data_IF_578516869693
#
_entry.id   IF_578516869693
#
_cell.length_a   1.000
_cell.length_b   1.000
_cell.length_c   1.000
_cell.angle_alpha   90.00
_cell.angle_beta   90.00
_cell.angle_gamma   90.00
#
_symmetry.space_group_name_H-M   'P 1'
#
loop_
_entity.id
_entity.type
_entity.pdbx_description
1 polymer ?
#
# COMPACT_ATOMS: atom_id res chain seq x y z
N UNK A 1 35.03 -61.96 -10.93
CA UNK A 1 35.79 -61.22 -11.62
C UNK A 1 36.29 -59.93 -11.77
N UNK A 2 37.35 -59.57 -11.69
CA UNK A 2 38.56 -58.62 -12.38
C UNK A 2 38.03 -57.44 -13.05
N UNK A 3 38.17 -55.91 -13.01
CA UNK A 3 39.23 -55.50 -12.63
C UNK A 3 38.75 -54.15 -12.81
N UNK A 4 38.86 -52.74 -11.76
CA UNK A 4 40.43 -52.00 -11.40
C UNK A 4 40.58 -51.03 -10.75
N UNK A 5 41.37 -50.64 -10.13
CA UNK A 5 42.17 -49.86 -9.18
C UNK A 5 42.57 -48.33 -9.76
N UNK A 6 42.79 -47.38 -9.25
CA UNK A 6 43.29 -46.88 -7.86
C UNK A 6 42.93 -45.35 -7.50
N UNK A 7 43.56 -45.08 -6.41
CA UNK A 7 43.57 -44.07 -5.11
C UNK A 7 43.29 -42.61 -4.98
N UNK A 8 41.92 -42.33 -4.22
CA UNK A 8 42.27 -40.55 -3.75
C UNK A 8 41.76 -40.66 -2.49
N UNK A 9 42.76 -40.13 -1.63
CA UNK A 9 42.50 -39.50 -0.24
C UNK A 9 43.03 -38.58 -0.11
N UNK A 10 42.10 -37.91 0.80
CA UNK A 10 41.79 -36.45 1.92
C UNK A 10 40.79 -35.45 0.76
N UNK A 11 39.96 -34.23 0.96
CA UNK A 11 40.39 -33.63 2.64
C UNK A 11 38.38 -33.14 2.61
N UNK A 12 38.09 -33.55 4.19
CA UNK A 12 36.72 -32.86 4.44
C UNK A 12 37.56 -31.68 5.04
N UNK A 13 36.98 -30.56 4.37
CA UNK A 13 37.65 -29.03 4.82
C UNK A 13 36.95 -28.51 5.73
N UNK A 14 35.45 -28.73 5.93
CA UNK A 14 35.04 -27.43 7.00
C UNK A 14 33.59 -28.35 8.01
N UNK A 15 34.06 -28.06 9.05
CA UNK A 15 32.92 -29.08 10.35
C UNK A 15 32.07 -27.13 10.65
N UNK A 16 30.90 -27.16 10.58
CA UNK A 16 30.72 -25.63 11.00
C UNK A 16 29.44 -26.64 12.06
N UNK A 17 30.15 -26.27 13.67
CA UNK A 17 29.47 -26.17 14.62
C UNK A 17 28.34 -24.84 15.18
N UNK A 18 27.27 -25.29 14.90
CA UNK A 18 26.12 -24.30 15.67
C UNK A 18 25.49 -25.11 17.13
N UNK A 19 26.10 -24.31 18.43
CA UNK A 19 25.73 -25.13 19.31
C UNK A 19 25.91 -26.57 19.20
N UNK A 20 25.26 -27.36 19.96
CA UNK A 20 25.74 -29.31 20.11
C UNK A 20 25.69 -29.97 18.88
N UNK A 21 25.25 -29.43 17.80
CA UNK A 21 25.31 -30.13 16.45
C UNK A 21 26.30 -30.20 15.33
N UNK A 22 26.89 -31.04 14.57
CA UNK A 22 27.67 -30.88 13.71
C UNK A 22 26.93 -31.13 11.96
N UNK A 23 27.22 -30.32 11.45
CA UNK A 23 26.44 -30.92 9.99
C UNK A 23 27.95 -30.83 9.16
N UNK A 24 28.27 -31.87 8.08
CA UNK A 24 28.91 -31.86 7.08
C UNK A 24 28.52 -31.28 6.12
N UNK A 25 29.14 -30.55 4.87
CA UNK A 25 28.95 -30.39 3.87
C UNK A 25 29.90 -30.33 2.71
N UNK A 26 28.85 -30.76 1.28
CA UNK A 26 29.73 -30.78 0.05
C UNK A 26 29.25 -30.58 -0.61
N UNK A 27 30.55 -29.63 -1.68
CA UNK A 27 31.11 -28.85 -2.57
C UNK A 27 29.63 -27.78 -2.41
N UNK A 28 30.36 -26.52 -2.95
CA UNK A 28 29.78 -25.04 -3.47
C UNK A 28 29.55 -24.66 -4.79
N UNK A 29 28.31 -24.73 -5.30
CA UNK A 29 27.87 -23.98 -6.15
C UNK A 29 27.26 -22.33 -5.91
N UNK A 30 27.36 -21.57 -5.72
CA UNK A 30 26.76 -19.97 -5.71
C UNK A 30 25.11 -20.10 -5.98
N UNK A 31 24.71 -19.47 -4.72
CA UNK A 31 23.02 -19.44 -5.00
C UNK A 31 22.59 -19.39 -3.27
N UNK A 32 21.53 -18.75 -3.17
CA UNK A 32 20.69 -18.80 -1.96
C UNK A 32 20.02 -20.07 -1.63
N UNK A 33 20.05 -20.87 -0.51
CA UNK A 33 19.48 -22.18 -0.31
C UNK A 33 19.07 -22.09 1.24
N UNK A 34 18.03 -22.25 1.57
CA UNK A 34 17.02 -22.51 3.08
C UNK A 34 16.74 -24.09 3.29
N UNK A 35 17.48 -23.67 4.45
CA UNK A 35 17.37 -25.02 5.28
C UNK A 35 16.37 -24.73 6.39
N UNK A 36 15.66 -26.06 6.65
CA UNK A 36 14.68 -26.53 7.83
C UNK A 36 15.53 -27.68 8.65
N UNK A 37 15.60 -27.07 9.54
CA UNK A 37 15.89 -27.96 11.14
C UNK A 37 15.02 -27.12 12.40
N UNK A 38 14.36 -27.81 12.74
CA UNK A 38 13.38 -28.06 13.67
C UNK A 38 12.77 -26.47 14.12
N UNK A 39 11.83 -25.86 13.15
CA UNK A 39 11.55 -24.72 13.89
C UNK A 39 12.48 -23.11 13.24
N UNK A 40 13.38 -23.47 13.49
CA UNK A 40 13.91 -21.90 12.62
C UNK A 40 14.46 -21.82 11.33
N UNK A 41 14.14 -21.11 10.50
CA UNK A 41 14.09 -20.67 9.45
C UNK A 41 15.70 -19.77 9.53
N UNK A 42 16.89 -20.13 8.53
CA UNK A 42 18.18 -19.85 8.44
C UNK A 42 18.62 -19.27 7.22
N UNK A 43 18.62 -17.73 6.90
CA UNK A 43 18.95 -17.87 5.32
C UNK A 43 20.22 -17.90 5.47
N UNK A 44 21.13 -18.00 4.63
CA UNK A 44 22.69 -18.30 5.06
C UNK A 44 23.11 -17.04 3.33
N UNK A 45 23.51 -16.45 3.30
CA UNK A 45 23.99 -15.83 2.22
C UNK A 45 26.04 -15.94 2.50
N UNK A 46 26.32 -16.61 1.37
CA UNK A 46 27.98 -16.65 0.98
C UNK A 46 28.44 -15.45 0.25
N UNK A 47 28.89 -15.07 0.44
CA UNK A 47 30.03 -13.91 -0.33
C UNK A 47 31.59 -14.34 -0.20
N UNK A 48 31.94 -14.42 -1.61
CA UNK A 48 33.34 -14.53 -2.06
C UNK A 48 34.01 -13.18 -1.12
N UNK A 49 35.27 -14.37 -0.29
CA UNK A 49 36.40 -13.92 -0.05
C UNK A 49 37.45 -13.57 -1.19
N UNK A 50 37.82 -12.31 -1.21
CA UNK A 50 39.63 -12.26 -1.49
C UNK A 50 40.14 -11.53 -0.36
N UNK A 51 41.28 -12.30 -0.19
CA UNK A 51 42.30 -11.90 1.04
C UNK A 51 41.97 -10.64 2.44
N UNK A 52 42.27 -11.41 3.36
CA UNK A 52 42.98 -10.75 4.56
C UNK A 52 41.82 -9.98 5.37
N UNK A 53 41.54 -10.98 6.55
CA UNK A 53 41.15 -10.25 7.86
C UNK A 53 39.83 -11.36 7.89
N UNK A 54 39.23 -12.10 8.64
CA UNK A 54 37.47 -11.91 8.59
C UNK A 54 37.50 -11.17 9.98
N UNK A 55 36.77 -10.17 10.12
CA UNK A 55 36.28 -9.57 11.07
C UNK A 55 34.54 -10.15 10.82
N UNK A 56 34.64 -10.92 12.19
CA UNK A 56 33.05 -11.53 12.52
C UNK A 56 32.01 -10.00 12.87
N UNK A 57 31.76 -9.72 12.33
CA UNK A 57 30.08 -8.72 12.80
C UNK A 57 28.78 -9.45 13.07
N UNK A 58 29.05 -9.80 14.09
CA UNK A 58 27.57 -10.48 14.62
C UNK A 58 27.12 -9.18 15.51
N UNK A 59 26.16 -8.28 14.24
CA UNK A 59 24.72 -7.95 15.33
C UNK A 59 23.68 -7.60 14.41
N UNK A 60 22.79 -8.66 14.56
CA UNK A 60 21.61 -8.70 14.64
C UNK A 60 20.81 -9.24 16.14
N UNK A 61 21.31 -8.10 17.15
CA UNK A 61 21.08 -7.91 18.18
C UNK A 61 19.83 -7.27 18.57
N UNK A 62 18.96 -8.73 18.50
CA UNK A 62 17.81 -7.47 19.35
C UNK A 62 18.50 -6.63 20.83
N UNK A 63 19.02 -5.87 20.45
CA UNK A 63 18.89 -5.18 22.06
C UNK A 63 18.01 -5.50 23.13
N UNK A 64 17.56 -6.78 23.79
CA UNK A 64 16.86 -6.70 25.13
C UNK A 64 17.95 -6.13 25.92
N UNK A 65 17.82 -5.01 25.90
CA UNK A 65 18.62 -4.03 27.20
C UNK A 65 16.98 -3.85 27.94
N UNK A 66 17.08 -4.01 28.95
CA UNK A 66 15.82 -4.06 30.15
C UNK A 66 14.29 -4.53 29.54
N UNK A 67 14.52 -6.04 29.34
CA UNK A 67 12.72 -6.77 29.87
C UNK A 67 11.72 -6.33 29.45
N UNK A 68 11.72 -5.29 28.54
CA UNK A 68 10.53 -4.60 27.70
C UNK A 68 10.61 -4.54 26.20
N UNK A 69 9.84 -5.24 25.93
CA UNK A 69 9.55 -5.43 24.44
C UNK A 69 9.35 -4.03 24.08
N UNK A 70 10.38 -3.47 23.14
CA UNK A 70 9.85 -2.04 22.43
C UNK A 70 8.83 -2.18 21.79
N UNK A 71 7.64 -1.69 21.98
CA UNK A 71 6.24 -1.74 20.66
C UNK A 71 6.97 -1.03 19.41
N UNK A 72 6.81 -1.94 18.75
CA UNK A 72 7.29 -1.17 17.02
C UNK A 72 5.92 -0.54 16.23
N UNK A 73 6.36 0.63 16.35
CA UNK A 73 5.53 1.60 15.98
C UNK A 73 6.21 2.21 14.25
N UNK A 74 5.12 2.97 13.62
CA UNK A 74 4.87 3.40 12.48
C UNK A 74 4.64 4.56 12.24
N UNK A 75 4.67 5.92 11.34
CA UNK A 75 3.98 7.15 11.13
C UNK A 75 3.52 6.55 9.57
N UNK A 76 2.40 6.30 9.67
CA UNK A 76 1.33 6.62 8.16
C UNK A 76 1.19 7.47 7.67
N UNK A 77 1.24 8.33 7.02
CA UNK A 77 0.82 9.62 6.35
C UNK A 77 -0.28 9.46 5.12
N UNK A 78 -1.48 10.17 4.76
CA UNK A 78 -2.16 10.86 4.12
C UNK A 78 -1.07 11.59 2.95
N UNK A 79 -1.10 11.84 1.87
CA UNK A 79 -0.08 12.85 1.15
C UNK A 79 -0.97 14.31 0.90
N UNK A 80 -2.66 14.29 0.22
CA UNK A 80 -2.57 15.80 -0.20
C UNK A 80 -3.54 16.32 0.90
N UNK A 81 -3.19 17.40 1.03
CA UNK A 81 -3.47 17.90 2.57
C UNK A 81 -2.89 17.83 3.66
N UNK A 82 -2.24 16.49 4.04
CA UNK A 82 -0.94 16.44 5.18
C UNK A 82 0.43 16.57 4.59
N UNK A 83 0.57 15.92 3.86
CA UNK A 83 2.62 15.99 3.74
C UNK A 83 2.36 17.10 3.04
N UNK A 84 1.55 17.60 1.47
CA UNK A 84 1.53 18.25 0.87
C UNK A 84 0.20 19.58 0.95
N UNK A 85 0.62 20.74 0.11
CA UNK A 85 -0.85 21.10 0.10
C UNK A 85 -1.67 20.34 -0.83
N UNK A 86 -3.15 20.75 -1.10
CA UNK A 86 -3.40 19.82 -2.15
C UNK A 86 -3.23 19.74 -3.86
N UNK A 87 -2.80 18.71 -4.62
CA UNK A 87 -2.07 18.78 -5.76
C UNK A 87 -0.91 19.61 -6.09
N UNK A 88 -0.18 19.65 -4.87
CA UNK A 88 0.95 20.91 -4.72
C UNK A 88 2.07 19.60 -4.73
N UNK A 89 3.23 19.53 -5.02
CA UNK A 89 4.73 18.86 -4.51
C UNK A 89 5.12 19.52 -2.87
N UNK A 90 5.66 17.99 -2.50
CA UNK A 90 6.21 18.47 -0.75
C UNK A 90 6.98 19.51 -1.32
N UNK A 91 6.96 20.44 0.34
CA UNK A 91 8.34 21.24 0.12
C UNK A 91 9.06 21.03 0.88
N UNK A 92 10.40 21.68 0.72
CA UNK A 92 12.04 21.06 0.67
C UNK A 92 12.05 21.44 2.82
N UNK A 93 11.47 22.13 3.05
CA UNK A 93 10.84 22.15 4.67
C UNK A 93 10.52 20.45 5.31
N UNK A 94 9.57 20.29 4.78
CA UNK A 94 8.72 18.86 4.78
C UNK A 94 9.86 17.88 4.96
N UNK A 95 9.81 18.02 3.52
CA UNK A 95 11.16 16.78 2.94
C UNK A 95 12.29 16.44 4.11
N UNK A 96 13.16 17.11 4.04
CA UNK A 96 14.17 17.55 5.67
C UNK A 96 13.13 17.12 7.25
N UNK A 97 12.36 17.73 7.26
CA UNK A 97 11.44 17.17 8.63
C UNK A 97 11.53 15.35 8.16
N UNK A 98 11.14 15.00 7.34
CA UNK A 98 11.02 14.13 7.51
C UNK A 98 12.02 12.81 7.13
N UNK A 99 12.82 13.66 6.66
CA UNK A 99 14.84 12.75 6.71
C UNK A 99 14.59 12.61 7.97
N UNK A 100 14.57 13.83 8.90
CA UNK A 100 14.98 13.82 10.28
C UNK A 100 13.91 12.72 11.05
N UNK A 101 13.26 12.62 10.90
CA UNK A 101 11.54 11.73 11.96
C UNK A 101 11.80 10.30 11.18
N UNK A 102 12.52 9.89 10.02
CA UNK A 102 12.88 8.42 9.71
C UNK A 102 13.91 8.18 10.38
N UNK A 103 15.03 8.70 11.10
CA UNK A 103 16.26 8.18 11.82
C UNK A 103 15.67 7.63 13.10
N UNK A 104 14.39 8.03 13.35
CA UNK A 104 13.66 7.54 14.68
C UNK A 104 12.62 6.55 14.92
N UNK A 105 11.81 6.73 13.72
CA UNK A 105 10.66 5.86 13.24
C UNK A 105 10.34 5.73 11.71
N UNK A 106 10.24 4.32 11.67
CA UNK A 106 9.44 4.10 10.13
C UNK A 106 8.46 4.97 9.54
N UNK A 107 8.47 5.16 8.41
CA UNK A 107 7.81 6.28 7.58
C UNK A 107 6.56 5.06 6.78
N UNK A 108 5.58 5.72 6.82
CA UNK A 108 4.88 5.19 5.11
C UNK A 108 3.85 6.14 4.77
N UNK A 109 3.61 6.22 3.48
CA UNK A 109 2.88 7.15 2.94
C UNK A 109 1.33 6.09 1.85
N UNK A 110 0.13 6.78 2.22
CA UNK A 110 -1.31 6.08 1.85
C UNK A 110 -2.07 6.70 1.16
N UNK A 111 -2.31 7.03 -0.18
CA UNK A 111 -2.89 7.90 -1.00
C UNK A 111 -3.88 6.99 -2.00
N UNK A 112 -4.93 7.65 -2.27
CA UNK A 112 -5.80 7.00 -2.97
C UNK A 112 -5.66 7.12 -4.64
N UNK A 113 -4.46 8.00 -5.07
CA UNK A 113 -4.13 8.36 -6.32
C UNK A 113 -3.27 6.96 -6.49
N UNK A 114 -3.02 6.89 -8.42
CA UNK A 114 -2.23 5.83 -8.31
C UNK A 114 -0.63 6.80 -8.23
N UNK A 115 0.28 5.71 -8.57
CA UNK A 115 1.26 6.06 -8.17
C UNK A 115 2.62 6.96 -8.72
N UNK A 116 2.12 7.20 -9.69
CA UNK A 116 2.60 8.48 -10.82
C UNK A 116 2.59 9.83 -9.83
N UNK A 117 1.17 9.51 -9.72
CA UNK A 117 0.80 11.02 -9.03
C UNK A 117 1.37 11.44 -7.31
N UNK A 118 1.50 10.19 -6.59
CA UNK A 118 2.19 10.13 -5.88
C UNK A 118 3.59 10.25 -5.46
N UNK A 119 4.42 10.04 -6.75
CA UNK A 119 5.84 9.90 -6.81
C UNK A 119 5.43 11.58 -7.53
N UNK A 120 5.25 12.14 -8.32
CA UNK A 120 4.95 13.40 -8.65
C UNK A 120 4.99 14.78 -7.38
N UNK A 121 4.45 14.09 -6.37
CA UNK A 121 3.98 15.06 -5.17
C UNK A 121 5.16 15.21 -4.05
N UNK A 122 5.57 13.77 -4.00
CA UNK A 122 7.03 13.27 -2.94
C UNK A 122 7.73 13.69 -3.40
N UNK A 123 8.24 13.27 -4.85
CA UNK A 123 9.67 13.41 -5.08
C UNK A 123 9.67 13.68 -6.63
N UNK A 124 11.32 13.37 -6.94
CA UNK A 124 11.36 13.13 -8.39
C UNK A 124 11.30 11.88 -9.50
N UNK A 125 11.38 11.24 -8.67
CA UNK A 125 11.04 9.67 -9.36
C UNK A 125 10.59 8.82 -8.36
N UNK A 126 10.54 7.58 -8.49
CA UNK A 126 9.91 6.09 -7.73
C UNK A 126 10.99 6.14 -6.64
N UNK A 127 12.48 5.88 -7.29
CA UNK A 127 13.33 5.53 -6.46
C UNK A 127 13.72 6.39 -5.05
N UNK A 128 13.34 8.01 -5.59
CA UNK A 128 13.94 9.25 -4.33
C UNK A 128 12.61 8.86 -3.11
N UNK A 129 11.20 8.59 -3.92
CA UNK A 129 10.30 8.20 -3.01
C UNK A 129 10.26 7.17 -2.02
N UNK A 130 10.70 5.78 -2.32
CA UNK A 130 11.23 4.33 -2.26
C UNK A 130 12.52 4.80 -0.79
N UNK A 131 13.35 5.75 -1.24
CA UNK A 131 14.39 6.11 -0.37
C UNK A 131 14.05 6.97 0.81
N UNK A 132 12.72 7.48 1.14
CA UNK A 132 12.39 8.59 1.75
C UNK A 132 11.27 8.19 2.78
N UNK A 133 10.67 6.81 2.20
CA UNK A 133 9.63 5.98 3.14
C UNK A 133 9.78 4.59 3.07
N UNK A 134 9.62 4.17 3.53
CA UNK A 134 9.75 2.45 4.21
C UNK A 134 8.71 1.70 3.70
N UNK A 135 7.63 2.25 3.39
CA UNK A 135 6.26 1.74 3.08
C UNK A 135 5.87 2.84 1.93
N UNK A 136 5.41 2.41 0.72
CA UNK A 136 4.78 3.31 -0.08
C UNK A 136 3.13 2.72 -0.88
N UNK A 137 2.46 3.22 -0.72
CA UNK A 137 0.93 2.38 -1.24
C UNK A 137 0.06 3.82 -2.02
N UNK A 138 -0.35 3.20 -3.05
CA UNK A 138 -1.05 3.76 -4.07
C UNK A 138 -2.31 3.31 -4.30
N UNK A 139 -3.05 3.94 -4.42
CA UNK A 139 -4.48 3.23 -4.47
C UNK A 139 -4.48 2.41 -3.09
N UNK A 140 -4.62 3.24 -2.33
CA UNK A 140 -4.97 2.41 -1.20
C UNK A 140 -4.34 1.38 -0.62
N UNK A 141 -2.99 0.87 -1.38
CA UNK A 141 -2.60 -0.35 -1.03
C UNK A 141 -2.97 -1.80 -1.99
N UNK A 142 -3.14 -1.17 -3.17
CA UNK A 142 -3.82 -2.16 -3.82
C UNK A 142 -2.36 -2.22 -4.93
N UNK A 143 -1.61 -1.46 -4.72
CA UNK A 143 0.20 -0.88 -5.10
C UNK A 143 0.65 -0.71 -4.28
N UNK A 144 1.41 -1.74 -3.85
CA UNK A 144 2.78 -0.93 -2.16
C UNK A 144 3.87 -1.66 -2.88
N UNK A 145 4.64 -0.58 -2.09
CA UNK A 145 6.08 -1.20 -1.58
C UNK A 145 6.71 -1.16 -0.62
N UNK A 146 7.41 -2.29 0.34
CA UNK A 146 8.08 -2.02 1.36
C UNK A 146 9.83 -1.87 1.00
N UNK A 147 10.19 -0.72 1.04
CA UNK A 147 12.02 -0.41 0.37
C UNK A 147 11.38 -0.52 -1.06
N UNK A 148 11.93 -1.20 -1.86
CA UNK A 148 12.24 -1.20 -3.00
C UNK A 148 11.80 -2.44 -3.93
N UNK A 149 10.78 -2.96 -2.88
CA UNK A 149 10.07 -4.64 -3.05
C UNK A 149 8.93 -4.00 -3.36
N UNK A 150 8.38 -4.98 -4.44
CA UNK A 150 6.85 -4.10 -4.60
C UNK A 150 5.64 -5.72 -3.99
N UNK A 151 4.95 -5.42 -3.58
CA UNK A 151 3.91 -6.44 -2.92
C UNK A 151 3.08 -6.66 -4.26
N UNK A 152 2.44 -7.78 -4.40
CA UNK A 152 1.42 -8.44 -5.37
C UNK A 152 0.46 -7.15 -5.60
N UNK A 153 0.19 -7.00 -6.58
CA UNK A 153 -0.90 -6.09 -7.25
C UNK A 153 -2.01 -6.61 -7.42
N UNK A 154 -3.18 -5.91 -6.63
CA UNK A 154 -4.82 -6.19 -6.59
C UNK A 154 -5.48 -5.33 -7.09
N UNK A 155 -6.13 -6.19 -8.60
CA UNK A 155 -6.92 -5.33 -9.18
C UNK A 155 -8.66 -6.23 -8.97
N UNK A 156 -9.33 -5.39 -9.11
CA UNK A 156 -10.31 -5.65 -9.01
C UNK A 156 -11.01 -6.63 -10.30
N UNK A 157 -9.91 -6.65 -11.16
CA UNK A 157 -10.25 -8.00 -11.98
C UNK A 157 -10.20 -9.35 -11.63
N UNK A 158 -9.19 -9.40 -10.81
CA UNK A 158 -8.99 -10.54 -10.10
C UNK A 158 -9.44 -10.84 -8.74
N UNK A 159 -10.04 -9.92 -8.27
CA UNK A 159 -11.13 -10.28 -6.91
C UNK A 159 -12.53 -10.34 -7.44
N UNK A 160 -13.00 -9.54 -8.47
CA UNK A 160 -14.35 -10.17 -8.62
C UNK A 160 -14.53 -11.06 -9.86
N UNK A 161 -13.19 -11.61 -10.84
CA UNK A 161 -13.26 -12.06 -12.36
C UNK A 161 -13.82 -11.79 -12.76
N UNK A 162 -13.66 -12.64 -14.08
CA UNK A 162 -14.40 -11.24 -15.46
C UNK A 162 -15.90 -11.78 -16.09
N UNK A 163 -16.55 -12.89 -14.99
CA UNK A 163 -18.14 -13.21 -15.32
C UNK A 163 -19.05 -12.01 -14.37
N UNK A 164 -17.99 -11.56 -13.52
CA UNK A 164 -19.11 -11.05 -12.10
C UNK A 164 -18.95 -9.59 -13.03
N UNK A 165 -17.69 -9.08 -13.38
CA UNK A 165 -17.23 -8.00 -14.13
C UNK A 165 -17.87 -7.96 -15.37
N UNK A 166 -18.28 -8.39 -16.30
CA UNK A 166 -19.16 -8.30 -17.50
C UNK A 166 -20.54 -7.94 -16.89
N UNK A 167 -21.24 -9.28 -16.06
CA UNK A 167 -22.49 -8.17 -15.56
C UNK A 167 -23.13 -7.23 -14.86
N UNK A 168 -21.77 -6.73 -14.26
CA UNK A 168 -21.92 -5.54 -13.16
C UNK A 168 -21.92 -4.18 -14.47
N UNK A 169 -20.82 -4.49 -15.50
CA UNK A 169 -20.33 -3.56 -16.68
C UNK A 169 -22.41 -3.38 -17.60
N UNK A 170 -22.69 -4.91 -18.25
CA UNK A 170 -24.17 -4.50 -18.78
C UNK A 170 -25.03 -4.39 -18.09
N UNK A 171 -25.05 -4.73 -16.65
CA UNK A 171 -25.88 -3.67 -15.96
C UNK A 171 -25.73 -2.46 -15.78
N UNK A 172 -24.59 -1.74 -15.49
CA UNK A 172 -24.34 -0.35 -15.94
C UNK A 172 -25.07 0.33 -17.26
N UNK A 173 -24.30 -0.48 -18.28
CA UNK A 173 -24.83 0.04 -19.70
C UNK A 173 -26.25 0.00 -19.84
N UNK A 174 -26.50 -1.12 -19.67
CA UNK A 174 -28.08 -1.32 -19.88
C UNK A 174 -28.48 0.02 -19.30
N UNK A 175 -28.78 0.17 -17.76
CA UNK A 175 -29.71 1.45 -17.07
C UNK A 175 -29.14 2.45 -17.59
N UNK A 176 -27.71 2.87 -18.27
CA UNK A 176 -27.34 3.79 -18.42
C UNK A 176 -27.83 4.67 -19.89
N UNK A 177 -28.71 3.48 -20.73
CA UNK A 177 -29.22 3.26 -22.00
C UNK A 177 -30.61 4.06 -21.86
N UNK A 178 -30.80 3.81 -20.79
CA UNK A 178 -32.71 3.74 -20.07
C UNK A 178 -32.66 5.45 -19.61
N UNK A 179 -31.55 5.85 -19.31
CA UNK A 179 -31.89 6.95 -18.74
C UNK A 179 -31.56 8.02 -19.49
N UNK A 180 -32.70 9.64 -19.85
CA UNK A 180 -33.01 10.61 -20.42
C UNK A 180 -32.15 11.74 -19.69
N UNK A 181 -30.73 12.22 -20.24
CA UNK A 181 -30.21 13.41 -19.38
C UNK A 181 -30.51 14.55 -21.02
N UNK A 182 -30.42 15.80 -20.18
CA UNK A 182 -29.84 17.14 -21.15
C UNK A 182 -28.96 16.88 -21.81
N UNK A 183 -27.79 16.24 -21.25
CA UNK A 183 -26.71 16.19 -21.69
C UNK A 183 -26.18 14.41 -21.93
N UNK A 184 -25.62 14.00 -22.85
CA UNK A 184 -24.78 12.75 -22.83
C UNK A 184 -23.11 12.96 -23.07
N UNK A 185 -22.39 12.50 -22.74
CA UNK A 185 -21.30 12.76 -23.54
C UNK A 185 -20.52 10.80 -23.66
N UNK A 186 -19.34 10.44 -23.21
CA UNK A 186 -18.56 9.61 -23.35
C UNK A 186 -17.82 9.04 -21.85
N UNK A 187 -17.02 8.09 -22.23
CA UNK A 187 -16.42 7.32 -20.93
C UNK A 187 -17.42 7.03 -19.77
N UNK A 188 -18.84 6.46 -19.75
CA UNK A 188 -19.49 6.08 -18.94
C UNK A 188 -19.05 4.98 -17.72
N UNK A 189 -18.35 4.05 -18.46
CA UNK A 189 -17.72 3.49 -17.68
C UNK A 189 -16.10 3.33 -17.65
N UNK A 190 -15.75 3.86 -16.34
CA UNK A 190 -14.23 4.08 -16.22
C UNK A 190 -13.52 2.97 -15.73
N UNK A 191 -12.63 1.64 -16.32
CA UNK A 191 -12.28 0.75 -15.29
C UNK A 191 -11.03 1.27 -15.00
N UNK A 192 -10.72 1.62 -13.47
CA UNK A 192 -9.59 1.41 -12.56
C UNK A 192 -8.68 0.14 -12.05
N UNK A 193 -7.79 0.28 -11.46
CA UNK A 193 -6.86 -1.54 -11.13
C UNK A 193 -8.05 -1.80 -9.75
N UNK A 194 -8.28 -0.24 -9.16
CA UNK A 194 -9.40 -0.83 -7.80
C UNK A 194 -10.49 -0.60 -7.59
N UNK A 195 -11.57 -0.13 -8.82
CA UNK A 195 -12.42 -0.03 -9.14
C UNK A 195 -13.24 0.49 -10.57
N UNK A 196 -14.21 0.47 -10.52
CA UNK A 196 -15.04 0.53 -11.44
C UNK A 196 -15.74 2.06 -11.42
N UNK A 197 -15.24 3.39 -11.85
CA UNK A 197 -16.16 4.50 -11.76
C UNK A 197 -16.98 5.14 -12.93
N UNK A 198 -18.46 4.95 -12.52
CA UNK A 198 -20.15 4.65 -13.10
C UNK A 198 -20.33 6.06 -14.06
N UNK A 199 -20.57 6.88 -14.69
CA UNK A 199 -20.52 7.99 -14.36
C UNK A 199 -22.00 8.26 -15.78
N UNK A 200 -23.35 8.34 -15.29
CA UNK A 200 -24.69 8.50 -15.93
C UNK A 200 -24.28 9.35 -17.45
N UNK A 201 -23.89 10.89 -17.05
CA UNK A 201 -23.61 11.99 -18.28
C UNK A 201 -22.28 11.23 -19.37
N UNK A 202 -21.57 10.80 -18.40
CA UNK A 202 -20.11 10.23 -19.28
C UNK A 202 -18.99 10.95 -18.86
N UNK A 203 -17.66 10.61 -18.55
CA UNK A 203 -16.19 11.11 -18.01
C UNK A 203 -15.70 12.50 -19.11
N UNK A 204 -16.35 12.03 -20.38
CA UNK A 204 -15.96 12.94 -21.07
C UNK A 204 -16.58 14.18 -21.11
N UNK A 205 -16.99 14.34 -20.20
CA UNK A 205 -17.81 16.22 -20.61
C UNK A 205 -17.21 17.13 -19.94
N UNK A 206 -17.61 18.07 -20.31
CA UNK A 206 -16.88 20.15 -20.16
C UNK A 206 -16.93 19.57 -18.72
N UNK A 207 -16.28 21.02 -18.20
CA UNK A 207 -16.55 21.31 -16.98
C UNK A 207 -18.27 22.15 -16.79
N UNK A 208 -18.27 22.44 -17.45
CA UNK A 208 -19.49 23.60 -17.93
C UNK A 208 -20.67 22.62 -17.67
N UNK A 209 -21.02 21.48 -18.76
CA UNK A 209 -21.50 20.03 -18.47
C UNK A 209 -21.90 19.58 -17.08
N UNK A 210 -20.80 19.34 -16.86
CA UNK A 210 -20.57 18.90 -15.24
C UNK A 210 -21.19 19.36 -14.07
N UNK A 211 -20.83 20.88 -14.12
CA UNK A 211 -21.77 21.47 -13.07
C UNK A 211 -23.47 21.50 -13.41
N UNK A 212 -23.72 21.60 -14.81
CA UNK A 212 -25.14 21.36 -15.09
C UNK A 212 -25.36 20.18 -14.60
N UNK A 213 -24.58 18.91 -14.52
CA UNK A 213 -25.16 17.57 -14.17
C UNK A 213 -25.33 17.87 -12.71
N UNK A 214 -24.56 18.09 -12.01
CA UNK A 214 -24.35 18.48 -10.40
C UNK A 214 -25.83 19.28 -10.34
N UNK A 215 -26.33 19.96 -10.77
CA UNK A 215 -27.50 21.09 -10.36
C UNK A 215 -28.46 19.70 -10.76
N UNK A 216 -28.86 19.18 -11.86
CA UNK A 216 -29.75 18.33 -12.46
C UNK A 216 -30.10 17.21 -11.69
N UNK A 217 -28.70 16.38 -11.06
CA UNK A 217 -28.91 15.18 -10.18
C UNK A 217 -28.97 15.81 -8.83
N UNK A 218 -28.81 16.78 -8.12
CA UNK A 218 -29.75 17.60 -7.10
C UNK A 218 -31.09 17.38 -6.83
N UNK A 219 -31.34 18.09 -7.98
CA UNK A 219 -33.06 18.01 -8.25
C UNK A 219 -33.84 16.42 -8.64
N UNK A 220 -32.83 15.85 -9.34
CA UNK A 220 -33.75 14.62 -10.19
C UNK A 220 -33.20 13.19 -9.43
N UNK A 221 -32.12 13.53 -8.52
CA UNK A 221 -31.74 12.07 -7.90
C UNK A 221 -31.21 10.83 -8.90
N UNK A 222 -30.42 11.42 -9.97
CA UNK A 222 -30.06 10.28 -10.61
C UNK A 222 -28.91 9.11 -10.35
N UNK A 223 -27.88 9.56 -9.98
CA UNK A 223 -27.11 9.08 -8.72
C UNK A 223 -27.48 7.70 -7.71
N UNK A 224 -28.51 8.70 -7.05
CA UNK A 224 -28.92 8.12 -5.97
C UNK A 224 -29.61 6.92 -6.16
N UNK A 225 -30.95 7.07 -7.12
CA UNK A 225 -31.57 5.78 -8.01
C UNK A 225 -30.51 4.73 -8.23
N UNK A 226 -29.51 5.20 -9.16
CA UNK A 226 -28.78 4.55 -9.36
C UNK A 226 -27.96 3.11 -8.78
N UNK A 227 -27.88 3.94 -7.63
CA UNK A 227 -27.03 3.10 -6.51
C UNK A 227 -27.71 2.43 -5.38
N UNK A 228 -28.94 2.59 -5.44
CA UNK A 228 -30.14 1.76 -4.39
C UNK A 228 -30.37 0.58 -5.62
N UNK A 229 -30.30 0.80 -7.17
CA UNK A 229 -30.56 -0.37 -8.16
C UNK A 229 -29.14 -1.23 -8.05
N UNK A 230 -27.91 -0.39 -8.32
CA UNK A 230 -26.41 -1.13 -8.26
C UNK A 230 -26.59 -2.04 -6.97
N UNK A 231 -26.37 -1.54 -5.52
CA UNK A 231 -26.91 -2.32 -4.39
C UNK A 231 -27.39 -3.53 -4.17
N UNK A 232 -28.39 -2.93 -5.08
CA UNK A 232 -29.56 -3.95 -5.17
C UNK A 232 -29.00 -5.47 -5.56
N UNK A 233 -28.88 -5.23 -7.33
CA UNK A 233 -28.03 -5.88 -8.23
C UNK A 233 -26.59 -6.41 -7.50
N UNK A 234 -25.74 -6.25 -6.53
CA UNK A 234 -24.85 -6.63 -6.63
C UNK A 234 -25.01 -7.14 -4.84
N UNK A 235 -25.83 -7.28 -4.79
CA UNK A 235 -26.29 -7.46 -3.24
C UNK A 235 -25.34 -9.09 -3.02
N UNK A 236 -24.83 -9.06 -1.88
CA UNK A 236 -23.96 -10.68 -1.87
C UNK A 236 -22.61 -10.78 -2.82
N UNK A 237 -22.18 -9.03 -3.35
CA UNK A 237 -21.01 -9.66 -4.19
C UNK A 237 -19.28 -8.89 -3.14
N UNK A 238 -20.13 -8.86 -1.85
CA UNK A 238 -19.19 -8.19 -1.29
C UNK A 238 -17.94 -6.78 -1.50
N UNK A 239 -19.28 -5.83 -2.43
CA UNK A 239 -18.72 -4.58 -2.82
C UNK A 239 -19.30 -3.33 -2.03
N UNK A 240 -18.48 -2.15 -2.24
CA UNK A 240 -18.83 -0.62 -2.05
C UNK A 240 -19.60 0.02 -3.22
N UNK A 241 -20.88 0.67 -2.96
CA UNK A 241 -21.31 1.60 -4.22
C UNK A 241 -21.51 2.72 -3.25
N UNK A 242 -20.67 3.50 -3.71
CA UNK A 242 -21.04 4.76 -3.26
C UNK A 242 -21.32 6.18 -4.41
N UNK A 243 -21.44 7.19 -4.26
CA UNK A 243 -21.58 8.49 -4.69
C UNK A 243 -19.83 9.20 -4.53
N UNK A 244 -19.70 8.96 -5.90
CA UNK A 244 -17.93 9.52 -6.28
C UNK A 244 -18.32 10.59 -6.76
N UNK A 245 -17.03 11.89 -6.39
CA UNK A 245 -17.40 12.99 -6.82
C UNK A 245 -18.61 13.58 -6.92
N UNK A 246 -18.06 14.40 -8.21
CA UNK A 246 -19.26 15.11 -8.62
C UNK A 246 -20.23 14.57 -9.34
N UNK A 247 -19.77 13.28 -10.30
CA UNK A 247 -20.49 12.70 -11.52
C UNK A 247 -21.19 11.56 -11.66
N UNK A 248 -20.17 10.91 -10.60
CA UNK A 248 -19.94 9.14 -10.72
C UNK A 248 -20.46 8.67 -9.89
N UNK A 249 -20.51 6.95 -9.23
CA UNK A 249 -20.64 6.03 -8.89
C UNK A 249 -19.50 5.20 -8.93
N UNK A 250 -18.95 5.12 -7.81
CA UNK A 250 -17.74 4.26 -7.61
C UNK A 250 -18.55 3.12 -6.80
N UNK A 251 -17.74 1.91 -7.75
CA UNK A 251 -17.73 0.22 -7.27
C UNK A 251 -16.62 -0.19 -6.98
N UNK A 252 -16.35 -0.92 -5.77
CA UNK A 252 -15.30 -1.43 -5.23
C UNK A 252 -15.19 -2.61 -4.51
N UNK A 253 -14.58 -3.49 -4.40
CA UNK A 253 -14.57 -4.75 -2.68
C UNK A 253 -14.47 -3.41 -1.40
N UNK A 254 -15.47 -4.41 -0.87
CA UNK A 254 -15.25 -3.83 0.54
C UNK A 254 -14.01 -3.96 0.94
N UNK A 255 -13.25 -3.07 2.17
CA UNK A 255 -12.04 -2.73 2.71
C UNK A 255 -11.28 -2.06 1.70
N UNK A 256 -11.17 -1.96 0.22
CA UNK A 256 -10.56 -1.39 -0.33
C UNK A 256 -9.91 -0.07 -0.52
N UNK A 257 -11.24 0.57 0.81
CA UNK A 257 -10.45 1.96 1.24
C UNK A 257 -9.44 2.25 1.80
N UNK A 258 -8.62 3.23 2.58
CA UNK A 258 -6.99 2.88 3.12
C UNK A 258 -7.25 2.23 3.98
N UNK A 259 -7.82 1.84 4.51
CA UNK A 259 -7.67 0.14 5.81
C UNK A 259 -6.89 -0.73 5.30
N UNK A 260 -7.38 -0.86 3.60
CA UNK A 260 -6.50 -2.08 2.92
C UNK A 260 -5.13 -1.99 3.30
N UNK A 261 -4.43 -0.25 3.00
CA UNK A 261 -2.94 -1.12 3.44
C UNK A 261 -2.30 -1.31 4.54
N UNK A 262 -3.23 -1.15 5.66
CA UNK A 262 -2.74 -1.71 7.01
C UNK A 262 -2.47 -3.28 7.20
N UNK A 263 -2.99 -4.26 6.18
CA UNK A 263 -2.57 -5.61 5.95
C UNK A 263 -1.08 -5.93 5.96
N UNK A 264 -0.44 -5.00 5.27
CA UNK A 264 0.98 -5.07 5.04
C UNK A 264 1.71 -4.17 6.21
N UNK A 265 1.06 -3.75 7.44
CA UNK A 265 1.63 -3.34 8.43
C UNK A 265 1.65 -4.14 9.93
N UNK A 266 1.60 -5.52 9.37
CA UNK A 266 0.96 -6.62 11.04
C UNK A 266 2.16 -6.26 11.93
N UNK A 267 3.55 -5.86 11.59
CA UNK A 267 4.67 -6.42 12.57
C UNK A 267 4.44 -4.96 13.29
N UNK A 268 3.43 -4.32 13.23
CA UNK A 268 3.43 -2.70 14.28
C UNK A 268 2.41 -2.68 14.96
N UNK A 269 2.63 -2.73 16.25
CA UNK A 269 2.02 -2.35 17.56
C UNK A 269 1.32 -1.02 17.59
N UNK A 270 1.82 -0.36 17.12
CA UNK A 270 1.42 1.46 17.41
C UNK A 270 1.51 1.58 15.45
N UNK A 271 0.53 2.25 15.00
CA UNK A 271 0.13 2.63 13.73
C UNK A 271 -0.39 3.96 13.74
N UNK A 272 0.48 5.43 14.17
CA UNK A 272 0.54 6.29 14.15
C UNK A 272 -0.33 7.08 12.81
N UNK A 273 -1.69 7.13 12.47
CA UNK A 273 -2.17 7.22 11.28
C UNK A 273 -2.74 9.04 11.34
N UNK A 274 -2.13 9.85 9.86
CA UNK A 274 -2.44 11.73 9.75
C UNK A 274 -2.70 11.53 8.71
N UNK A 275 -4.05 12.20 8.90
CA UNK A 275 -4.60 12.52 7.93
C UNK A 275 -5.33 14.48 7.54
N UNK A 276 -6.16 14.77 6.25
CA UNK A 276 -7.13 16.16 6.71
C UNK A 276 -8.69 15.97 6.74
N UNK A 277 -8.63 14.50 6.24
CA UNK A 277 -10.40 14.42 5.81
C UNK A 277 -10.72 13.25 6.64
N UNK A 278 -10.66 13.31 8.01
CA UNK A 278 -10.88 12.46 9.41
C UNK A 278 -12.42 12.19 9.80
N UNK A 279 -12.77 13.49 9.07
CA UNK A 279 -14.70 13.30 9.59
C UNK A 279 -15.28 12.55 8.52
N UNK A 280 -16.54 11.83 9.10
CA UNK A 280 -17.40 11.00 8.43
C UNK A 280 -17.65 11.58 6.83
N UNK A 281 -17.33 10.80 5.98
CA UNK A 281 -17.57 11.02 4.50
C UNK A 281 -16.08 11.03 3.68
N UNK A 282 -15.37 11.89 4.70
CA UNK A 282 -13.97 12.13 4.30
C UNK A 282 -13.21 10.38 3.05
N UNK A 283 -12.85 10.29 3.07
CA UNK A 283 -11.33 9.58 2.26
C UNK A 283 -10.25 8.93 3.52
N UNK A 284 -10.41 9.40 4.80
CA UNK A 284 -9.40 8.97 5.51
C UNK A 284 -9.76 8.41 6.81
N UNK A 285 -11.42 8.60 6.85
CA UNK A 285 -12.01 8.46 7.97
C UNK A 285 -12.19 7.20 8.72
N UNK A 286 -11.92 6.01 7.38
CA UNK A 286 -12.29 4.68 7.60
C UNK A 286 -11.24 4.04 8.22
N UNK A 287 -9.77 4.32 7.79
CA UNK A 287 -8.10 4.52 8.41
C UNK A 287 -8.11 5.34 9.81
N UNK A 288 -8.87 6.28 9.91
CA UNK A 288 -8.50 6.92 11.05
C UNK A 288 -9.19 6.52 12.49
N UNK A 289 -10.45 5.93 12.00
CA UNK A 289 -10.90 5.01 12.88
C UNK A 289 -10.86 3.91 13.46
N UNK A 290 -10.26 2.86 12.48
CA UNK A 290 -9.45 1.82 12.85
C UNK A 290 -9.00 1.38 13.97
N UNK A 291 -9.40 0.14 14.30
CA UNK A 291 -8.80 -0.13 16.01
C UNK A 291 -7.43 -0.04 15.96
N UNK A 292 -7.07 -0.27 14.60
CA UNK A 292 -5.45 -0.74 14.60
C UNK A 292 -4.77 0.38 14.45
N UNK A 293 -5.28 1.41 14.27
CA UNK A 293 -4.79 3.09 14.16
C UNK A 293 -4.63 3.98 15.59
N UNK A 294 -4.02 5.08 15.83
CA UNK A 294 -3.82 5.55 16.55
C UNK A 294 -3.97 6.61 15.45
N UNK A 295 -4.88 7.73 15.47
CA UNK A 295 -5.57 8.68 14.30
C UNK A 295 -5.04 10.18 14.89
N UNK A 296 -4.52 11.01 14.03
CA UNK A 296 -4.11 12.36 14.11
C UNK A 296 -4.96 12.79 13.00
N UNK A 297 -6.00 13.80 13.24
CA UNK A 297 -6.30 14.87 12.40
C UNK A 297 -5.55 16.06 12.26
N UNK A 298 -5.02 16.41 11.08
CA UNK A 298 -4.20 17.40 10.57
C UNK A 298 -5.51 18.82 9.87
N UNK A 299 -4.53 19.68 10.04
CA UNK A 299 -4.99 20.79 8.88
C UNK A 299 -4.53 20.66 7.80
N UNK A 300 -3.19 20.65 8.06
CA UNK A 300 -2.26 21.09 6.43
C UNK A 300 -1.28 20.61 7.26
N UNK A 301 -0.31 20.41 5.77
CA UNK A 301 1.39 20.25 6.32
C UNK A 301 2.17 20.51 7.45
N UNK A 302 1.53 21.71 7.76
CA UNK A 302 2.39 22.70 8.98
C UNK A 302 2.13 22.39 10.27
N UNK A 303 0.71 21.74 10.22
CA UNK A 303 -0.35 20.88 11.37
C UNK A 303 0.69 19.36 11.58
N UNK A 304 0.81 19.25 10.23
CA UNK A 304 1.72 17.53 10.33
C UNK A 304 3.04 17.75 11.39
N UNK A 305 3.79 18.96 10.90
CA UNK A 305 4.91 18.64 11.10
C UNK A 305 5.03 19.27 12.69
N UNK A 306 3.66 20.03 13.21
CA UNK A 306 3.86 19.94 14.77
C UNK A 306 3.31 18.59 15.74
N UNK A 307 2.32 18.21 14.78
CA UNK A 307 1.80 17.06 15.58
C UNK A 307 2.62 15.95 15.74
N UNK A 308 3.91 15.42 14.39
CA UNK A 308 4.77 14.80 14.54
C UNK A 308 6.01 15.00 15.59
N UNK A 309 6.18 16.42 15.49
CA UNK A 309 7.15 16.68 17.10
C UNK A 309 6.92 16.40 18.17
N UNK A 310 5.52 16.88 18.52
CA UNK A 310 4.94 16.11 19.81
C UNK A 310 4.67 15.05 20.27
N UNK A 311 5.00 14.13 18.98
CA UNK A 311 4.24 12.33 18.98
C UNK A 311 5.76 12.46 19.29
N UNK A 312 6.70 12.28 18.58
CA UNK A 312 8.45 12.14 18.61
C UNK A 312 8.76 12.36 20.35
N UNK A 313 8.31 13.50 21.15
CA UNK A 313 9.20 13.23 22.28
C UNK A 313 8.28 12.06 23.72
N UNK A 314 7.74 10.95 22.77
CA UNK A 314 7.27 9.89 23.14
C UNK A 314 7.64 8.85 23.41
N UNK A 315 9.27 8.97 22.00
CA UNK A 315 9.80 8.10 21.47
C UNK A 315 10.97 7.44 22.48
#
# INVERSE_FOLDING_TARGET
MCLGSFPFVNVLKDVITVGSYCVAVRDFNVGFKSYWLVGVQLSLRVERSLAGGTVYSNIDTTERMDGVERKRAILLFDVDGTLTMPRQKMDEVMREFLVQVRTKVPLAVVGGSDLGKIVEQLGSNLEDVLKRFDFVFSENGLVGFHNEEAYPVQSIKDKLGEERLQKLINFTLKRFSEIELPVKRGNFVEFRNGMLNLSPIGRSCSQEERLHFVEYDTVHGIRKRFVEQLKDFTKGWDLNVCIGGQISVDVFPNGWDKTFCLQYLNEFDNIYFFGDKTAPGGNDHDIFISPRTIGYTVLNPQDTRVQVSELLKTF
#
